data_IF_344529727104
#
_entry.id   IF_344529727104
#
_cell.length_a   1.000
_cell.length_b   1.000
_cell.length_c   1.000
_cell.angle_alpha   90.00
_cell.angle_beta   90.00
_cell.angle_gamma   90.00
#
_symmetry.space_group_name_H-M   'P 1'
#
loop_
_entity.id
_entity.type
_entity.pdbx_description
1 polymer ?
#
# COMPACT_ATOMS: atom_id res chain seq x y z
N UNK A 1 26.84 14.37 -37.20
CA UNK A 1 26.14 13.62 -36.04
C UNK A 1 24.91 14.11 -35.83
N UNK A 2 24.02 13.40 -35.96
CA UNK A 2 22.62 14.07 -35.95
C UNK A 2 21.95 13.41 -33.92
N UNK A 3 22.32 14.13 -32.81
CA UNK A 3 22.06 14.59 -31.99
C UNK A 3 20.52 14.02 -31.48
N UNK A 4 20.29 12.34 -31.19
CA UNK A 4 18.81 12.18 -31.16
C UNK A 4 18.59 13.01 -29.92
N UNK A 5 17.30 14.02 -29.84
CA UNK A 5 17.00 14.34 -28.44
C UNK A 5 15.70 13.72 -27.98
N UNK A 6 16.11 12.77 -27.35
CA UNK A 6 14.77 11.92 -27.11
C UNK A 6 14.26 13.12 -26.12
N UNK A 7 13.03 13.54 -26.17
CA UNK A 7 12.12 13.96 -25.04
C UNK A 7 11.04 12.58 -24.58
N UNK A 8 11.79 12.32 -23.30
CA UNK A 8 11.03 11.91 -22.45
C UNK A 8 9.83 12.91 -22.37
N UNK A 9 8.86 12.77 -22.83
CA UNK A 9 7.59 13.18 -22.64
C UNK A 9 6.85 12.84 -21.27
N UNK A 10 7.17 13.12 -19.99
CA UNK A 10 6.23 13.01 -19.14
C UNK A 10 5.22 13.34 -19.53
N UNK A 11 3.90 12.12 -19.74
CA UNK A 11 2.80 12.11 -19.65
C UNK A 11 2.50 12.02 -18.63
N UNK A 12 2.25 13.54 -18.26
CA UNK A 12 1.29 13.29 -16.54
C UNK A 12 -0.47 12.48 -16.86
N UNK A 13 -0.53 11.59 -16.93
CA UNK A 13 -1.21 10.48 -17.01
C UNK A 13 -2.34 11.18 -16.02
N UNK A 14 -3.09 12.42 -16.20
CA UNK A 14 -4.22 12.78 -14.97
C UNK A 14 -4.85 11.57 -15.16
N UNK A 15 -5.14 10.10 -14.70
CA UNK A 15 -6.17 9.46 -14.50
C UNK A 15 -6.92 10.06 -13.64
N UNK A 16 -8.13 10.10 -14.34
CA UNK A 16 -9.36 10.78 -13.94
C UNK A 16 -9.42 9.99 -12.54
N UNK A 17 -10.11 10.51 -11.73
CA UNK A 17 -10.53 9.68 -10.13
C UNK A 17 -11.47 8.75 -10.39
N UNK A 18 -12.12 8.81 -11.79
CA UNK A 18 -13.20 7.79 -11.41
C UNK A 18 -12.90 6.06 -11.77
N UNK A 19 -11.18 6.48 -12.62
CA UNK A 19 -10.95 4.90 -13.35
C UNK A 19 -10.06 4.12 -11.88
N UNK A 20 -10.06 4.18 -10.38
CA UNK A 20 -9.40 3.55 -9.78
C UNK A 20 -10.34 3.74 -8.66
N UNK A 21 -11.35 2.99 -8.75
CA UNK A 21 -12.19 2.99 -7.51
C UNK A 21 -12.16 1.36 -6.70
N UNK A 22 -12.39 1.39 -5.77
CA UNK A 22 -12.06 0.12 -5.12
C UNK A 22 -13.87 -0.76 -5.43
N UNK A 23 -14.01 -1.90 -5.07
CA UNK A 23 -15.14 -2.41 -5.22
C UNK A 23 -15.82 -2.42 -4.27
N UNK A 24 -17.50 -2.73 -4.12
CA UNK A 24 -18.23 -1.80 -2.88
C UNK A 24 -18.27 -2.87 -1.63
N UNK A 25 -17.78 -4.14 -2.02
CA UNK A 25 -17.16 -4.97 -0.78
C UNK A 25 -16.32 -4.09 -0.22
N UNK A 26 -15.09 -3.55 -0.51
CA UNK A 26 -13.96 -2.44 -0.28
C UNK A 26 -14.56 -1.37 0.49
N UNK A 27 -16.00 -0.85 0.06
CA UNK A 27 -16.41 0.47 0.48
C UNK A 27 -16.75 0.20 1.44
N UNK A 28 -17.89 -0.65 1.58
CA UNK A 28 -18.84 -1.35 2.53
C UNK A 28 -17.95 -1.48 4.38
N UNK A 29 -16.64 -2.73 4.34
CA UNK A 29 -15.60 -2.73 5.01
C UNK A 29 -15.43 -1.33 5.58
N UNK A 30 -14.91 -0.52 4.55
CA UNK A 30 -14.04 0.84 5.05
C UNK A 30 -15.11 1.70 6.03
N UNK A 31 -16.50 1.83 5.86
CA UNK A 31 -17.66 2.46 6.51
C UNK A 31 -17.23 2.11 7.66
N UNK A 32 -17.33 0.95 7.62
CA UNK A 32 -17.36 -0.08 8.91
C UNK A 32 -15.38 0.58 10.37
N UNK A 33 -15.23 0.35 9.51
CA UNK A 33 -13.66 0.80 10.03
C UNK A 33 -12.95 2.49 10.25
N UNK A 34 -13.92 3.04 10.08
CA UNK A 34 -13.27 5.05 9.69
C UNK A 34 -13.43 5.43 11.49
N UNK A 35 -11.66 5.78 11.13
CA UNK A 35 -11.17 6.08 12.68
C UNK A 35 -10.64 4.88 13.44
N UNK A 36 -10.72 3.80 12.84
CA UNK A 36 -9.90 2.58 13.93
C UNK A 36 -8.64 2.36 13.96
N UNK A 37 -8.65 1.52 14.70
CA UNK A 37 -7.17 1.01 15.48
C UNK A 37 -7.49 -0.21 15.59
N UNK A 38 -7.47 -1.78 14.77
CA UNK A 38 -7.17 -3.01 14.82
C UNK A 38 -5.98 -3.42 15.67
N UNK A 39 -6.70 -4.33 16.55
CA UNK A 39 -5.16 -4.98 17.28
C UNK A 39 -5.63 -6.58 17.14
N UNK A 40 -4.60 -7.21 16.74
CA UNK A 40 -4.73 -8.83 16.51
C UNK A 40 -4.04 -9.22 17.47
N UNK A 41 -4.55 -10.00 18.69
CA UNK A 41 -3.23 -10.69 19.57
C UNK A 41 -3.38 -12.27 19.61
N UNK A 42 -2.17 -12.57 19.76
CA UNK A 42 -2.28 -14.39 19.77
C UNK A 42 -1.84 -14.50 21.33
N UNK A 43 -2.62 -15.59 21.31
CA UNK A 43 -2.39 -16.42 22.55
C UNK A 43 -1.81 -18.51 21.93
N UNK A 44 -0.54 -18.43 22.23
CA UNK A 44 0.02 -19.96 21.82
C UNK A 44 -0.67 -20.66 23.35
N UNK A 45 -1.21 -22.15 22.26
CA UNK A 45 -2.11 -23.21 23.02
C UNK A 45 -1.01 -23.78 24.47
N UNK A 46 -1.79 -23.34 25.47
CA UNK A 46 -0.97 -23.81 26.80
C UNK A 46 -0.66 -22.04 27.91
N UNK A 47 -0.57 -21.16 26.83
CA UNK A 47 -0.10 -19.79 27.24
C UNK A 47 -1.44 -18.95 28.20
N UNK A 48 -1.00 -18.18 28.97
CA UNK A 48 -2.37 -17.60 29.70
C UNK A 48 -1.99 -16.11 29.23
N UNK A 49 -1.18 -15.51 28.33
CA UNK A 49 -0.62 -14.78 28.21
C UNK A 49 -0.96 -14.27 26.16
N UNK A 50 -1.44 -13.31 25.66
CA UNK A 50 -2.01 -12.90 24.40
C UNK A 50 -0.87 -12.22 24.36
N UNK A 51 0.07 -11.99 23.12
CA UNK A 51 0.87 -11.16 22.90
C UNK A 51 0.13 -10.06 21.56
N UNK A 52 0.56 -8.94 21.81
CA UNK A 52 -0.18 -8.34 20.09
C UNK A 52 1.24 -8.45 19.14
N UNK A 53 0.33 -8.97 18.27
CA UNK A 53 0.88 -9.67 17.08
C UNK A 53 0.65 -8.53 16.10
N UNK A 54 -0.08 -7.87 15.58
CA UNK A 54 -0.41 -7.05 14.81
C UNK A 54 -1.03 -5.82 14.71
N UNK A 55 -0.98 -4.36 14.58
CA UNK A 55 -2.13 -3.44 14.74
C UNK A 55 -2.41 -2.65 13.62
N UNK A 56 -3.29 -2.77 13.03
CA UNK A 56 -3.64 -1.85 11.77
C UNK A 56 -4.29 -0.55 11.53
N UNK A 57 -4.19 0.80 11.68
CA UNK A 57 -4.58 1.69 11.80
C UNK A 57 -5.55 2.44 10.16
N UNK A 58 -6.59 2.67 10.58
CA UNK A 58 -7.35 2.93 9.38
C UNK A 58 -7.77 4.55 9.65
N UNK A 59 -7.67 5.58 8.51
CA UNK A 59 -8.01 6.80 8.74
C UNK A 59 -9.62 6.98 8.39
N UNK A 60 -9.75 8.29 8.60
CA UNK A 60 -11.21 9.23 8.32
C UNK A 60 -12.45 8.63 7.59
N UNK A 61 -11.64 8.14 6.39
CA UNK A 61 -12.42 6.77 5.37
C UNK A 61 -11.94 5.69 5.42
N UNK A 62 -12.16 5.21 6.85
CA UNK A 62 -11.91 3.48 6.48
C UNK A 62 -10.53 2.96 6.10
N UNK A 63 -9.63 3.45 5.30
CA UNK A 63 -8.35 2.95 4.30
C UNK A 63 -7.54 2.66 5.61
N UNK A 64 -6.62 1.91 4.87
CA UNK A 64 -5.55 1.61 6.12
C UNK A 64 -4.63 2.24 5.61
N UNK A 65 -4.07 2.98 6.72
CA UNK A 65 -2.83 3.97 6.04
C UNK A 65 -1.97 3.61 7.23
N UNK A 66 -1.82 2.32 8.00
CA UNK A 66 -0.82 1.74 8.76
C UNK A 66 -0.59 0.32 8.88
N UNK A 67 0.50 -0.44 9.09
CA UNK A 67 0.17 -1.70 9.75
C UNK A 67 1.66 -2.02 10.55
N UNK A 68 1.70 -2.60 11.79
CA UNK A 68 2.69 -2.69 12.32
C UNK A 68 2.26 -4.50 12.40
N UNK A 69 3.70 -5.06 12.37
CA UNK A 69 3.88 -6.46 12.85
C UNK A 69 4.88 -6.48 13.87
N UNK A 70 4.68 -7.33 15.17
CA UNK A 70 5.45 -7.21 16.19
C UNK A 70 5.75 -8.76 16.35
N UNK A 71 6.96 -8.99 16.89
CA UNK A 71 7.74 -9.89 17.49
C UNK A 71 8.18 -9.95 19.03
N UNK A 72 8.63 -11.04 19.43
CA UNK A 72 8.59 -10.63 20.84
C UNK A 72 9.43 -9.34 21.27
N UNK A 73 10.13 -9.09 20.39
CA UNK A 73 11.48 -7.85 20.76
C UNK A 73 10.80 -6.50 20.53
N UNK A 74 9.43 -6.42 19.97
CA UNK A 74 8.99 -5.22 18.99
C UNK A 74 8.72 -5.07 18.11
N UNK A 75 8.61 -4.31 17.68
CA UNK A 75 8.26 -4.08 16.10
C UNK A 75 9.39 -4.84 14.89
N UNK A 76 8.33 -5.87 14.26
CA UNK A 76 9.24 -6.39 13.08
C UNK A 76 9.04 -5.93 12.07
N UNK A 77 8.18 -5.28 11.62
CA UNK A 77 7.93 -4.54 10.64
C UNK A 77 7.21 -3.59 10.46
N UNK A 78 6.78 -2.66 10.22
CA UNK A 78 5.80 -1.71 9.33
C UNK A 78 5.61 -1.25 8.13
N UNK A 79 4.74 -1.10 7.81
CA UNK A 79 4.17 -0.49 6.13
C UNK A 79 3.23 1.14 6.87
N UNK A 80 3.17 1.67 5.81
CA UNK A 80 2.64 2.68 5.50
C UNK A 80 2.09 3.03 4.28
N UNK A 81 0.97 3.34 4.26
CA UNK A 81 -0.21 3.09 2.84
C UNK A 81 -0.39 4.63 2.73
N UNK A 82 -0.11 4.84 1.18
CA UNK A 82 -0.74 5.92 0.89
C UNK A 82 -1.53 6.23 -0.32
N UNK A 83 -2.32 7.09 -0.39
CA UNK A 83 -3.58 7.54 -1.28
C UNK A 83 -3.42 8.74 -2.29
N UNK A 84 -3.83 8.75 -2.95
CA UNK A 84 -3.90 10.31 -3.76
C UNK A 84 -4.63 11.48 -3.02
N UNK A 85 -3.96 12.69 -3.29
CA UNK A 85 -3.98 13.93 -2.33
C UNK A 85 -5.42 14.09 -3.00
N UNK A 86 -6.32 14.75 -1.56
CA UNK A 86 -7.89 14.64 -1.71
C UNK A 86 -9.18 13.57 -2.19
N UNK A 87 -8.60 12.20 -2.05
CA UNK A 87 -9.22 10.85 -2.50
C UNK A 87 -10.25 10.96 -1.14
N UNK A 88 -10.94 9.89 -1.48
CA UNK A 88 -11.94 9.65 -0.44
C UNK A 88 -11.74 8.50 -0.30
N UNK A 89 -12.86 7.59 0.11
CA UNK A 89 -12.95 6.15 0.88
C UNK A 89 -13.06 5.20 -0.30
N UNK A 90 -13.26 5.91 -2.10
CA UNK A 90 -13.34 4.96 -2.93
C UNK A 90 -11.75 4.73 -3.35
N UNK A 91 -10.86 5.61 -2.93
CA UNK A 91 -9.37 5.52 -3.34
C UNK A 91 -8.37 4.17 -3.12
N UNK A 92 -8.14 4.21 -4.14
CA UNK A 92 -6.96 2.79 -4.31
C UNK A 92 -5.57 3.23 -3.70
N UNK A 93 -4.70 2.51 -2.93
CA UNK A 93 -3.08 2.94 -2.84
C UNK A 93 -2.69 3.04 -3.81
N UNK A 94 -1.34 3.90 -3.93
CA UNK A 94 -0.82 4.30 -4.78
C UNK A 94 0.50 4.36 -4.08
N UNK A 95 1.20 4.22 -3.40
CA UNK A 95 2.35 3.88 -2.87
C UNK A 95 2.33 3.25 -1.52
N UNK A 96 3.08 2.33 -1.13
CA UNK A 96 3.72 1.98 0.23
C UNK A 96 5.13 2.11 0.51
N UNK A 97 5.26 2.59 1.99
CA UNK A 97 6.63 2.58 2.54
C UNK A 97 6.73 1.72 3.49
N UNK A 98 7.78 0.42 3.32
CA UNK A 98 8.45 -0.48 4.08
C UNK A 98 9.31 -0.08 5.42
N UNK A 99 9.04 -0.29 6.48
CA UNK A 99 10.33 -0.03 7.63
C UNK A 99 10.36 -1.67 8.06
N UNK A 100 11.92 -1.41 8.58
CA UNK A 100 12.53 -2.50 9.24
C UNK A 100 12.36 -2.51 10.72
N UNK A 101 12.71 -3.37 11.48
CA UNK A 101 12.65 -3.24 12.73
C UNK A 101 13.31 -2.65 14.02
N UNK A 102 14.05 -1.73 13.19
CA UNK A 102 14.70 -0.25 13.50
C UNK A 102 14.14 0.86 13.19
N UNK A 103 13.03 0.90 12.13
CA UNK A 103 12.12 2.14 11.38
C UNK A 103 12.88 2.80 10.92
N UNK A 104 13.73 2.06 10.00
CA UNK A 104 14.62 2.52 8.56
C UNK A 104 13.58 1.84 7.52
N UNK A 105 13.84 2.90 6.52
CA UNK A 105 12.96 2.60 5.38
C UNK A 105 13.53 1.64 4.68
N UNK A 106 12.93 0.73 3.96
CA UNK A 106 13.61 -0.72 3.51
C UNK A 106 13.33 -0.91 1.61
N UNK A 107 11.44 -0.42 1.78
CA UNK A 107 11.52 -0.20 0.33
C UNK A 107 10.68 0.48 0.24
N UNK A 108 10.08 1.08 -0.89
CA UNK A 108 9.16 1.97 -1.59
C UNK A 108 8.42 1.14 -2.43
N UNK A 109 7.54 1.34 -2.48
CA UNK A 109 6.73 0.55 -3.48
C UNK A 109 5.34 1.88 -4.24
N UNK A 110 5.52 1.91 -5.81
CA UNK A 110 4.73 2.30 -6.22
C UNK A 110 3.77 1.42 -7.28
N UNK A 111 2.43 1.83 -7.25
CA UNK A 111 1.60 0.90 -7.70
C UNK A 111 0.74 1.81 -8.87
N UNK A 112 0.62 0.72 -10.24
CA UNK A 112 -0.25 1.27 -11.52
C UNK A 112 -1.62 0.17 -11.65
N UNK A 113 -2.84 1.21 -11.94
CA UNK A 113 -3.50 0.48 -12.20
C UNK A 113 -4.34 0.95 -13.81
N UNK A 114 -5.07 -0.10 -13.93
CA UNK A 114 -5.61 -0.31 -15.83
C UNK A 114 -7.04 0.72 -15.43
N UNK A 115 -7.90 0.96 -16.66
CA UNK A 115 -8.95 1.49 -16.23
C UNK A 115 -10.06 0.69 -15.61
N UNK A 116 -9.63 -0.80 -15.21
CA UNK A 116 -10.86 -1.50 -14.36
C UNK A 116 -10.60 -1.25 -13.57
N UNK A 117 -9.38 -0.29 -12.95
CA UNK A 117 -8.95 -0.97 -11.49
C UNK A 117 -8.16 -1.75 -10.91
N UNK A 118 -7.53 -2.37 -11.95
CA UNK A 118 -7.02 -4.24 -11.72
C UNK A 118 -5.29 -3.32 -12.14
N UNK A 119 -4.40 -3.96 -11.11
CA UNK A 119 -3.05 -3.52 -10.70
C UNK A 119 -2.65 -4.24 -11.74
N UNK A 120 -1.35 -3.38 -12.40
CA UNK A 120 -0.90 -3.84 -13.88
C UNK A 120 0.86 -3.58 -14.13
N UNK A 121 1.29 -2.83 -12.63
CA UNK A 121 2.31 -2.72 -12.14
C UNK A 121 2.63 -2.35 -10.64
N UNK A 122 3.85 -2.62 -10.33
CA UNK A 122 4.19 -2.67 -9.05
C UNK A 122 5.55 -2.50 -9.37
N UNK A 123 6.23 -0.90 -9.28
CA UNK A 123 7.77 -0.76 -9.06
C UNK A 123 8.03 -0.72 -7.87
N UNK A 124 9.21 -1.14 -7.47
CA UNK A 124 10.42 -1.63 -5.96
C UNK A 124 11.45 -0.71 -6.09
N UNK A 125 11.31 0.28 -4.87
CA UNK A 125 12.28 1.38 -5.39
C UNK A 125 13.22 1.09 -3.59
N UNK A 126 14.81 1.13 -3.87
CA UNK A 126 15.54 1.28 -2.69
C UNK A 126 15.33 2.85 -1.95
N UNK A 127 15.76 2.46 -0.55
CA UNK A 127 15.38 4.15 0.16
C UNK A 127 15.82 5.00 -0.50
N UNK A 128 17.37 4.87 -1.65
CA UNK A 128 17.79 6.12 -1.75
C UNK A 128 17.00 6.27 -3.50
N UNK A 129 16.04 5.84 -3.58
CA UNK A 129 14.74 6.11 -5.02
C UNK A 129 15.11 5.11 -6.08
N UNK A 130 16.57 4.56 -6.29
CA UNK A 130 16.93 4.19 -7.42
C UNK A 130 15.71 2.65 -7.49
N UNK A 131 15.18 2.27 -8.62
CA UNK A 131 14.36 1.06 -9.18
C UNK A 131 15.03 -0.24 -8.66
N UNK A 132 14.77 -0.97 -7.83
CA UNK A 132 15.09 -2.60 -7.71
C UNK A 132 14.62 -3.63 -8.68
N UNK A 133 12.94 -3.42 -8.67
CA UNK A 133 12.38 -4.19 -9.40
C UNK A 133 10.83 -3.83 -10.29
N UNK A 134 10.81 -4.33 -11.00
CA UNK A 134 9.02 -4.35 -11.79
C UNK A 134 8.58 -5.47 -11.63
N UNK A 135 7.31 -5.39 -10.88
CA UNK A 135 6.33 -6.06 -11.07
C UNK A 135 5.07 -6.04 -11.45
N UNK A 136 5.01 -7.11 -12.71
CA UNK A 136 4.06 -6.71 -13.62
C UNK A 136 2.81 -8.29 -13.36
N UNK A 137 1.60 -7.54 -13.84
CA UNK A 137 0.76 -8.47 -13.83
C UNK A 137 -0.16 -8.73 -14.69
N UNK A 138 -0.07 -10.11 -15.14
CA UNK A 138 -1.23 -10.17 -16.42
C UNK A 138 -2.13 -11.22 -15.93
N UNK A 139 -3.70 -10.38 -16.77
CA UNK A 139 -4.69 -11.28 -16.40
C UNK A 139 -4.93 -11.74 -17.51
N UNK A 140 -4.74 -13.21 -17.24
CA UNK A 140 -4.89 -15.01 -18.50
C UNK A 140 -6.38 -15.10 -18.42
N UNK A 141 -7.62 -15.19 -19.42
CA UNK A 141 -8.89 -15.38 -19.28
C UNK A 141 -8.54 -17.62 -19.07
N UNK A 142 -9.32 -18.11 -18.32
CA UNK A 142 -9.39 -19.50 -18.18
C UNK A 142 -9.79 -19.94 -18.91
#
# INVERSE_FOLDING_TARGET
>A
MKRLVIILAFFAISFGAMAQSVSDATIAKRENRKGMVLKEWNTAVGDKRAFLDRVTTYDQFGRKIEEIEYASYGQKWRVVSEYPENSGITAKVVREIEYNDRDKVVRISKFEYDEDGSKVRQLNYYPNGKLESVKTYEYVPN
#
